data_IF_712973394665
#
_entry.id   IF_712973394665
#
_cell.length_a   1.000
_cell.length_b   1.000
_cell.length_c   1.000
_cell.angle_alpha   90.00
_cell.angle_beta   90.00
_cell.angle_gamma   90.00
#
_symmetry.space_group_name_H-M   'P 1'
#
loop_
_entity.id
_entity.type
_entity.pdbx_description
1 polymer ?
#
# COMPACT_ATOMS: atom_id res chain seq x y z
N UNK A 1 47.39 38.03 -2.19
CA UNK A 1 46.11 38.01 -1.13
C UNK A 1 45.47 37.06 -1.80
N UNK A 2 45.58 35.56 -1.26
CA UNK A 2 44.56 34.81 -1.95
C UNK A 2 43.33 34.67 -1.26
N UNK A 3 42.10 34.96 -2.01
CA UNK A 3 40.66 34.45 -1.28
C UNK A 3 40.50 33.38 -1.18
N UNK A 4 40.26 32.56 0.23
CA UNK A 4 40.40 31.79 0.32
C UNK A 4 38.44 31.75 -0.10
N UNK A 5 38.63 30.47 -1.26
CA UNK A 5 37.71 30.13 -1.58
C UNK A 5 37.26 29.10 -0.99
N UNK A 6 36.50 29.69 -0.17
CA UNK A 6 35.18 28.89 1.11
C UNK A 6 34.30 27.73 0.08
N UNK A 7 34.53 26.97 -0.19
CA UNK A 7 33.94 25.82 -1.42
C UNK A 7 33.17 25.14 -0.26
N UNK A 8 32.37 25.92 0.40
CA UNK A 8 31.03 25.49 0.52
C UNK A 8 30.54 24.15 -0.11
N UNK A 9 30.95 22.51 0.09
CA UNK A 9 30.12 22.05 0.26
C UNK A 9 28.95 21.62 0.21
N UNK A 10 27.87 22.27 -0.05
CA UNK A 10 26.72 21.74 0.10
C UNK A 10 26.49 20.04 -0.12
N UNK A 11 26.88 19.39 1.35
CA UNK A 11 26.58 18.15 1.37
C UNK A 11 25.08 18.17 1.25
N UNK A 12 24.45 17.78 -0.37
CA UNK A 12 23.11 17.58 -0.66
C UNK A 12 23.55 15.98 -0.05
N UNK A 13 22.82 16.38 1.23
CA UNK A 13 22.66 14.68 1.73
C UNK A 13 21.52 14.16 1.29
N UNK A 14 21.65 13.61 0.06
CA UNK A 14 20.55 12.83 -0.11
C UNK A 14 19.16 12.14 1.28
N UNK A 15 18.79 12.28 1.89
CA UNK A 15 18.06 11.88 3.17
C UNK A 15 17.40 11.02 2.00
N UNK A 16 18.13 9.68 2.35
CA UNK A 16 17.32 8.51 1.81
C UNK A 16 16.43 8.58 2.48
N UNK A 17 14.97 7.50 2.17
CA UNK A 17 14.03 7.44 3.40
C UNK A 17 14.14 6.40 4.49
N UNK A 18 13.89 6.60 5.47
CA UNK A 18 13.87 5.68 6.31
C UNK A 18 13.29 4.12 5.99
N UNK A 19 13.41 3.24 6.16
CA UNK A 19 12.86 2.06 5.90
C UNK A 19 11.28 2.22 5.79
N UNK A 20 10.57 2.95 7.61
CA UNK A 20 9.53 2.66 7.58
C UNK A 20 8.84 3.44 6.56
N UNK A 21 9.18 5.31 6.13
CA UNK A 21 8.86 5.74 5.65
C UNK A 21 8.95 5.06 4.28
N UNK A 22 9.84 4.73 3.48
CA UNK A 22 9.75 3.73 1.84
C UNK A 22 8.49 2.97 2.10
N UNK A 23 8.55 1.96 3.77
CA UNK A 23 6.98 1.09 3.24
C UNK A 23 5.81 2.04 3.96
N UNK A 24 5.25 2.73 4.02
CA UNK A 24 4.29 4.10 4.32
C UNK A 24 4.35 4.43 2.76
N UNK A 25 5.19 4.83 2.28
CA UNK A 25 5.36 5.29 0.91
C UNK A 25 4.32 4.34 -0.15
N UNK A 26 4.74 3.48 -0.16
CA UNK A 26 3.94 2.15 -0.54
C UNK A 26 3.06 1.57 -0.63
N UNK A 27 2.65 1.85 0.66
CA UNK A 27 1.09 1.63 1.30
C UNK A 27 0.10 2.88 1.05
N UNK A 28 0.59 4.19 0.82
CA UNK A 28 0.52 5.19 -0.06
C UNK A 28 0.00 5.33 -1.49
N UNK A 29 1.35 4.50 -2.29
CA UNK A 29 0.87 4.23 -3.75
C UNK A 29 0.04 3.30 -3.57
N UNK A 30 -0.42 1.69 -3.32
CA UNK A 30 -1.24 1.35 -3.54
C UNK A 30 -2.44 1.50 -3.04
N UNK A 31 -3.20 2.78 -2.25
CA UNK A 31 -3.98 3.82 -2.05
C UNK A 31 -4.12 3.96 -3.36
N UNK A 32 -3.34 4.97 -4.01
CA UNK A 32 -3.56 6.04 -5.17
C UNK A 32 -4.13 4.95 -6.85
N UNK A 33 -3.06 3.80 -6.22
CA UNK A 33 -3.35 2.50 -7.36
C UNK A 33 -5.03 1.98 -7.11
N UNK A 34 -5.91 1.87 -6.11
CA UNK A 34 -7.19 2.04 -6.07
C UNK A 34 -8.03 2.88 -6.79
N UNK A 35 -7.59 4.38 -5.97
CA UNK A 35 -7.98 5.71 -6.26
C UNK A 35 -8.41 5.85 -7.95
N UNK A 36 -7.31 5.78 -8.59
CA UNK A 36 -6.89 5.32 -10.16
C UNK A 36 -7.39 4.04 -10.66
N UNK A 37 -7.95 3.77 -10.04
CA UNK A 37 -8.67 2.42 -10.63
C UNK A 37 -7.81 1.54 -11.73
N UNK A 38 -6.36 1.66 -11.32
CA UNK A 38 -5.13 0.61 -11.87
C UNK A 38 -4.86 -0.44 -11.82
N UNK A 39 -5.49 -1.54 -11.86
CA UNK A 39 -5.03 -2.73 -11.50
C UNK A 39 -3.67 -3.10 -11.88
N UNK A 40 -3.44 -2.90 -13.24
CA UNK A 40 -1.60 -2.57 -13.41
C UNK A 40 -0.89 -2.51 -12.09
N UNK A 41 -0.69 -1.11 -11.74
CA UNK A 41 -0.26 -0.59 -10.72
C UNK A 41 -0.50 -1.09 -9.59
N UNK A 42 -1.75 -2.08 -8.94
CA UNK A 42 -1.84 -2.88 -8.21
C UNK A 42 -0.92 -3.89 -8.03
N UNK A 43 -0.82 -4.81 -9.51
CA UNK A 43 0.20 -5.72 -9.64
C UNK A 43 1.59 -5.35 -9.12
N UNK A 44 1.87 -4.55 -9.63
CA UNK A 44 3.19 -3.85 -10.11
C UNK A 44 3.65 -4.07 -8.40
N UNK A 45 2.95 -2.87 -7.34
CA UNK A 45 3.21 -3.16 -6.02
C UNK A 45 3.23 -4.58 -5.21
N UNK A 46 2.84 -5.98 -6.10
CA UNK A 46 2.65 -7.06 -5.01
C UNK A 46 4.24 -7.90 -5.42
N UNK A 47 4.76 -8.32 -4.61
CA UNK A 47 5.26 -9.43 -4.88
C UNK A 47 5.48 -10.81 -6.06
N UNK A 48 6.45 -11.40 -6.64
CA UNK A 48 5.68 -12.33 -7.36
C UNK A 48 5.21 -13.88 -6.73
N UNK A 49 5.73 -13.65 -5.32
CA UNK A 49 5.41 -14.92 -4.15
C UNK A 49 4.24 -14.19 -3.57
N UNK A 50 3.46 -13.05 -4.31
CA UNK A 50 2.27 -12.45 -3.05
C UNK A 50 1.59 -13.91 -2.09
N UNK A 51 0.61 -13.50 -1.52
CA UNK A 51 -0.12 -14.25 -1.18
C UNK A 51 -0.99 -13.25 -0.23
N UNK A 52 -2.40 -13.58 -0.48
CA UNK A 52 -4.21 -12.90 -0.43
C UNK A 52 -4.74 -13.44 0.83
N UNK A 53 -5.84 -13.51 1.21
CA UNK A 53 -6.74 -14.09 1.92
C UNK A 53 -7.04 -14.86 1.00
N UNK A 54 -7.52 -16.33 1.53
CA UNK A 54 -7.81 -17.29 0.31
C UNK A 54 -6.97 -18.29 -0.53
N UNK A 55 -5.88 -17.57 0.17
CA UNK A 55 -4.82 -18.38 -0.85
C UNK A 55 -4.25 -17.28 -2.59
N UNK A 56 -5.34 -16.63 -2.26
CA UNK A 56 -4.98 -15.43 -3.86
C UNK A 56 -3.45 -15.08 -4.11
N UNK A 57 -3.18 -15.58 -5.21
CA UNK A 57 -1.92 -15.09 -5.55
C UNK A 57 -1.97 -13.84 -6.71
N UNK A 58 -0.65 -13.29 -6.47
CA UNK A 58 -0.56 -11.86 -7.51
C UNK A 58 -1.00 -11.82 -9.01
N UNK A 59 -0.92 -12.79 -9.69
CA UNK A 59 -2.38 -12.74 -10.82
C UNK A 59 -3.70 -12.80 -10.10
N UNK A 60 -4.15 -13.62 -9.30
CA UNK A 60 -5.38 -13.76 -8.63
C UNK A 60 -5.94 -11.79 -8.00
N UNK A 61 -4.91 -11.66 -7.45
CA UNK A 61 -4.82 -10.24 -7.11
C UNK A 61 -5.54 -9.27 -8.07
N UNK A 62 -4.78 -9.24 -9.10
CA UNK A 62 -5.15 -8.29 -10.27
C UNK A 62 -6.03 -8.70 -10.82
N UNK A 63 -6.88 -9.80 -11.32
CA UNK A 63 -7.78 -10.27 -11.72
C UNK A 63 -9.05 -9.57 -10.32
N UNK A 64 -8.98 -9.89 -9.54
CA UNK A 64 -9.95 -9.46 -8.32
C UNK A 64 -10.36 -7.79 -8.31
N UNK A 65 -8.58 -7.36 -8.36
CA UNK A 65 -9.01 -5.42 -8.42
C UNK A 65 -9.37 -5.40 -9.51
N UNK A 66 -9.73 -5.79 -11.27
CA UNK A 66 -9.83 -5.39 -12.38
C UNK A 66 -11.61 -5.55 -12.22
N UNK A 67 -11.74 -6.93 -11.73
CA UNK A 67 -13.29 -7.16 -11.24
C UNK A 67 -14.19 -6.38 -10.33
N UNK A 68 -12.90 -5.86 -9.12
CA UNK A 68 -13.83 -4.95 -8.19
C UNK A 68 -14.25 -2.86 -9.32
N UNK A 69 -13.13 -2.97 -9.85
CA UNK A 69 -13.04 -1.34 -10.80
C UNK A 69 -13.97 -1.39 -11.52
N UNK A 70 -14.36 -2.93 -12.49
CA UNK A 70 -15.28 -2.60 -13.69
C UNK A 70 -16.71 -2.61 -12.55
N UNK A 71 -16.89 -3.36 -11.46
CA UNK A 71 -18.17 -3.49 -11.11
C UNK A 71 -19.23 -2.19 -10.18
N UNK A 72 -17.62 -1.72 -9.60
CA UNK A 72 -17.84 -0.94 -8.63
C UNK A 72 -16.99 0.98 -9.17
N UNK A 73 -17.77 1.47 -9.91
CA UNK A 73 -17.25 2.47 -10.37
C UNK A 73 -16.98 3.76 -9.22
N UNK A 74 -17.40 3.89 -8.29
CA UNK A 74 -17.79 4.78 -7.50
C UNK A 74 -17.35 3.77 -6.18
N UNK A 75 -16.25 3.02 -6.44
CA UNK A 75 -15.59 2.64 -5.08
C UNK A 75 -14.36 3.36 -4.76
N UNK A 76 -14.36 3.71 -3.33
CA UNK A 76 -13.13 4.61 -2.92
C UNK A 76 -13.03 3.72 -1.52
N UNK A 77 -11.56 4.25 -1.41
CA UNK A 77 -11.33 3.37 -0.65
C UNK A 77 -10.02 4.67 0.80
N UNK A 78 -10.32 4.83 2.24
CA UNK A 78 -10.07 5.71 2.72
C UNK A 78 -8.89 5.50 3.88
N UNK A 79 -7.68 5.11 3.62
CA UNK A 79 -7.37 4.71 4.84
C UNK A 79 -6.70 5.15 6.02
N UNK A 80 -6.80 4.44 7.67
CA UNK A 80 -6.58 5.14 8.36
C UNK A 80 -5.61 5.13 8.72
N UNK A 81 -5.18 5.51 9.84
CA UNK A 81 -3.59 6.02 10.41
C UNK A 81 -2.47 4.38 10.07
N UNK A 82 -1.89 4.69 10.35
CA UNK A 82 -0.91 3.29 9.28
C UNK A 82 0.31 2.97 10.32
N UNK A 83 0.50 1.45 10.97
CA UNK A 83 1.74 1.24 11.74
C UNK A 83 2.51 0.65 11.33
N UNK A 84 3.49 1.09 11.30
CA UNK A 84 4.80 0.09 10.81
C UNK A 84 5.54 -0.66 11.65
N UNK A 85 6.15 -1.66 11.92
CA UNK A 85 6.57 -2.51 12.61
C UNK A 85 8.03 -3.36 11.78
N UNK A 86 9.00 -2.72 11.98
CA UNK A 86 10.12 -2.88 11.13
C UNK A 86 10.59 -4.64 11.77
N UNK A 87 10.91 -5.40 10.69
CA UNK A 87 11.23 -7.11 10.98
C UNK A 87 12.81 -7.36 10.58
N UNK A 88 13.55 -7.32 10.97
CA UNK A 88 15.22 -7.21 10.57
C UNK A 88 15.22 -6.16 9.03
N UNK A 89 15.88 -5.92 8.50
CA UNK A 89 16.21 -5.05 6.90
C UNK A 89 15.53 -4.97 6.01
N UNK A 90 15.18 -6.14 5.94
CA UNK A 90 14.29 -6.32 4.48
C UNK A 90 12.90 -6.76 4.77
N UNK A 91 11.81 -6.94 5.86
CA UNK A 91 11.21 -7.00 6.35
C UNK A 91 10.11 -6.06 7.43
N UNK A 92 8.70 -5.99 6.67
CA UNK A 92 7.92 -4.97 7.66
C UNK A 92 6.74 -5.77 7.76
N UNK A 93 5.84 -5.16 8.67
CA UNK A 93 4.18 -5.30 8.75
C UNK A 93 3.54 -3.79 8.94
N UNK A 94 2.81 -3.66 8.26
CA UNK A 94 2.24 -2.62 8.11
C UNK A 94 0.69 -3.08 8.29
N UNK A 95 -0.02 -2.44 9.43
CA UNK A 95 -1.45 -2.53 10.12
C UNK A 95 -2.12 -1.32 9.80
N UNK A 96 -3.51 -1.23 9.69
CA UNK A 96 -4.27 0.07 9.04
C UNK A 96 -5.90 -0.32 8.56
N UNK A 97 -5.87 0.76 9.17
CA UNK A 97 -8.19 0.48 8.58
C UNK A 97 -7.85 0.85 7.52
N UNK A 98 -9.23 0.49 6.65
CA UNK A 98 -9.77 0.73 5.78
C UNK A 98 -11.50 1.17 5.39
N UNK A 99 -11.53 2.68 5.21
CA UNK A 99 -13.12 2.84 4.79
C UNK A 99 -13.48 2.62 3.17
N UNK A 100 -14.00 1.35 2.86
CA UNK A 100 -14.31 1.04 1.73
C UNK A 100 -16.10 1.79 1.69
N UNK A 101 -16.10 2.95 0.75
CA UNK A 101 -17.56 3.46 0.57
C UNK A 101 -17.56 3.05 -1.40
N UNK A 102 -18.77 3.83 -1.54
CA UNK A 102 -19.15 3.38 -3.04
C UNK A 102 -20.20 2.27 -3.21
N UNK A 103 -21.06 2.21 -4.41
CA UNK A 103 -21.61 1.08 -4.84
C UNK A 103 -23.06 1.45 -4.51
N UNK A 104 -24.17 2.03 -5.10
CA UNK A 104 -25.02 2.57 -5.72
C UNK A 104 -25.69 1.11 -6.08
N UNK A 105 -26.51 0.61 -5.27
CA UNK A 105 -27.30 -0.37 -5.33
C UNK A 105 -26.34 -1.95 -5.87
N UNK A 106 -25.24 -2.01 -4.91
CA UNK A 106 -24.35 -2.84 -4.97
C UNK A 106 -24.17 -3.41 -3.93
N UNK A 107 -23.47 -5.01 -3.88
CA UNK A 107 -23.09 -5.58 -2.36
C UNK A 107 -22.26 -4.56 -1.12
N UNK A 108 -22.22 -3.14 -1.42
CA UNK A 108 -21.55 -2.53 -0.25
C UNK A 108 -22.81 -1.51 0.27
N UNK A 109 -22.84 -1.54 1.22
CA UNK A 109 -23.85 -0.56 1.68
C UNK A 109 -23.44 0.49 1.97
N UNK A 110 -24.19 1.69 1.80
CA UNK A 110 -24.40 2.96 1.61
C UNK A 110 -23.53 3.62 2.36
N UNK A 111 -23.51 2.83 3.79
CA UNK A 111 -23.07 3.79 4.84
C UNK A 111 -21.17 3.32 4.86
N UNK A 112 -20.89 2.26 4.11
CA UNK A 112 -19.39 1.97 3.91
C UNK A 112 -19.00 0.60 4.85
N UNK A 113 -18.04 0.17 4.68
CA UNK A 113 -17.48 -0.83 5.07
C UNK A 113 -15.97 -0.55 5.77
N UNK A 114 -15.76 -0.76 7.07
CA UNK A 114 -14.46 -0.57 7.93
C UNK A 114 -13.81 -2.15 7.56
N UNK A 115 -12.74 -1.97 7.03
CA UNK A 115 -11.54 -3.27 7.21
C UNK A 115 -10.44 -3.16 7.51
N UNK A 116 -10.11 -4.29 8.47
CA UNK A 116 -8.58 -3.87 8.92
C UNK A 116 -8.06 -4.98 7.98
N UNK A 117 -6.54 -4.41 8.14
CA UNK A 117 -6.03 -4.59 7.19
C UNK A 117 -4.45 -4.98 7.76
N UNK A 118 -3.84 -6.15 7.68
CA UNK A 118 -2.57 -6.73 8.21
C UNK A 118 -1.50 -7.26 7.06
N UNK A 119 -0.81 -6.70 6.80
CA UNK A 119 -0.04 -6.55 5.42
C UNK A 119 1.37 -6.72 5.93
N UNK A 120 2.20 -7.76 4.72
CA UNK A 120 3.72 -7.87 5.02
C UNK A 120 4.27 -7.56 4.00
N UNK A 121 5.48 -7.01 4.19
CA UNK A 121 6.01 -6.33 2.80
C UNK A 121 7.67 -6.79 2.38
N UNK A 122 8.31 -6.94 1.96
CA UNK A 122 9.39 -7.53 1.87
C UNK A 122 10.35 -6.44 0.73
N UNK A 123 11.42 -6.15 1.28
CA UNK A 123 12.47 -5.69 0.16
C UNK A 123 13.18 -6.41 -0.63
N UNK A 124 12.64 -6.11 -1.77
CA UNK A 124 13.24 -6.81 -2.79
C UNK A 124 13.81 -6.17 -4.39
N UNK A 125 15.55 -5.60 -4.29
CA UNK A 125 16.05 -5.31 -5.45
C UNK A 125 16.10 -3.80 -5.36
N UNK A 126 16.00 -3.02 -3.98
CA UNK A 126 15.45 -1.68 -3.20
C UNK A 126 14.56 -1.32 -3.63
N UNK A 127 13.40 -2.08 -3.66
CA UNK A 127 11.80 -1.45 -3.55
C UNK A 127 11.02 -2.63 -2.35
N UNK A 128 9.99 -1.66 -1.83
CA UNK A 128 9.09 -2.51 -1.17
C UNK A 128 7.95 -2.99 -1.74
N UNK A 129 7.58 -4.17 -1.85
CA UNK A 129 6.55 -5.10 -2.43
C UNK A 129 5.64 -5.79 -0.80
N UNK A 130 4.94 -5.81 -1.28
CA UNK A 130 3.81 -6.55 -0.55
C UNK A 130 3.98 -7.79 -0.92
N UNK A 131 3.95 -8.36 0.34
CA UNK A 131 3.92 -9.81 0.14
C UNK A 131 3.14 -10.74 0.35
N UNK A 132 2.38 -10.33 1.61
CA UNK A 132 0.96 -10.88 1.66
C UNK A 132 0.25 -10.07 2.66
N UNK A 133 -1.50 -10.18 2.47
CA UNK A 133 -2.26 -9.08 3.29
C UNK A 133 -3.20 -10.08 3.46
N UNK A 134 -4.09 -10.03 4.35
CA UNK A 134 -5.32 -10.38 5.03
C UNK A 134 -5.86 -9.32 5.56
N UNK A 135 -7.15 -9.26 5.07
CA UNK A 135 -8.48 -8.31 5.94
C UNK A 135 -9.59 -8.67 6.30
N UNK A 136 -10.04 -8.17 7.22
CA UNK A 136 -11.15 -8.85 7.98
C UNK A 136 -12.25 -7.62 7.96
N UNK A 137 -13.71 -7.63 7.71
CA UNK A 137 -14.60 -6.64 8.22
C UNK A 137 -14.31 -6.44 9.78
N UNK A 138 -14.27 -5.26 9.59
CA UNK A 138 -14.56 -4.57 11.58
C UNK A 138 -16.03 -4.58 11.73
N UNK A 139 -16.07 -5.65 12.21
CA UNK A 139 -18.00 -5.64 12.91
C UNK A 139 -17.93 -5.44 14.10
N UNK A 140 -18.31 -3.81 14.36
CA UNK A 140 -18.79 -3.51 15.78
C UNK A 140 -19.67 -3.74 15.95
N UNK A 141 -19.61 -4.85 17.46
CA UNK A 141 -20.54 -5.86 18.29
C UNK A 141 -21.69 -4.09 18.46
#
# INVERSE_FOLDING_TARGET
>A
MLPALLLALLAVACSRASPEQAVRAQVAALQAAIDARDAGEVEALLAADFVGNDGIDRRGAKQLAAAVFLRHRDVAAKLGPVSVELRGETDAIATFSVLATGGSGGLLPEQGQVYQFQTGWRLVDGEWKLLNASWTPNILP
#
